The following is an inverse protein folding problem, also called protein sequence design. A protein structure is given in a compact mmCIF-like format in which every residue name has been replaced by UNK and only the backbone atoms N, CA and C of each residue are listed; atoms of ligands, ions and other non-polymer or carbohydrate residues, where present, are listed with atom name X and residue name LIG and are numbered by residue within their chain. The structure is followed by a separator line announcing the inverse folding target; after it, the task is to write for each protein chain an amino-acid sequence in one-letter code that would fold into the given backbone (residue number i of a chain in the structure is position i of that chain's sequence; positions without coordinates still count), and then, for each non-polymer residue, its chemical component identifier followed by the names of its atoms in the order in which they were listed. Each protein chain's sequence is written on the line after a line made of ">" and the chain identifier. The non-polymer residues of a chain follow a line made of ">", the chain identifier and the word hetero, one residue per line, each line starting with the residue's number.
data_IF_166031932346
#
_entry.id   IF_166031932346
#
_cell.length_a   1.000
_cell.length_b   1.000
_cell.length_c   1.000
_cell.angle_alpha   90.00
_cell.angle_beta   90.00
_cell.angle_gamma   90.00
#
_symmetry.space_group_name_H-M   'P 1'
#
loop_
_entity.id
_entity.type
_entity.pdbx_description
1 polymer ?
#
# COMPACT_ATOMS: atom_id res chain seq x y z
N UNK A 1 6.23 9.18 -11.51
CA UNK A 1 6.29 7.95 -11.13
C UNK A 1 7.56 7.84 -10.47
N UNK A 2 7.34 7.79 -8.51
CA UNK A 2 8.39 7.28 -7.90
C UNK A 2 8.10 6.25 -7.73
N UNK A 3 9.33 4.96 -7.85
CA UNK A 3 9.41 3.86 -7.27
C UNK A 3 10.44 3.60 -6.82
N UNK A 4 9.89 2.82 -5.15
CA UNK A 4 11.13 2.93 -3.97
C UNK A 4 10.68 2.03 -3.38
N UNK A 5 11.54 1.54 -2.60
CA UNK A 5 11.34 0.74 -1.71
C UNK A 5 10.61 0.88 -0.49
N UNK A 6 10.21 0.12 0.18
CA UNK A 6 8.99 0.30 1.67
C UNK A 6 9.75 0.60 2.76
N UNK A 7 9.44 1.93 3.23
CA UNK A 7 10.73 2.14 4.62
C UNK A 7 11.48 3.25 3.99
N UNK A 8 11.72 3.27 3.16
CA UNK A 8 12.53 4.57 1.95
C UNK A 8 11.80 6.03 2.54
N UNK A 9 10.87 6.22 3.36
CA UNK A 9 10.24 7.44 3.28
C UNK A 9 9.13 8.59 2.06
N UNK A 10 8.87 7.46 0.92
CA UNK A 10 7.67 8.24 -0.21
C UNK A 10 7.12 9.43 0.12
N UNK A 11 6.24 8.55 1.37
CA UNK A 11 5.15 9.70 1.78
C UNK A 11 6.17 11.03 2.87
N UNK A 12 6.88 10.90 3.46
CA UNK A 12 7.63 12.26 3.72
C UNK A 12 8.06 12.68 2.17
N UNK A 13 8.58 12.24 1.10
CA UNK A 13 9.18 13.16 0.16
C UNK A 13 7.56 13.37 -0.45
N UNK A 14 6.64 12.85 -0.91
CA UNK A 14 5.54 13.94 -1.03
C UNK A 14 5.16 14.84 -0.19
N UNK A 15 5.42 15.03 0.80
CA UNK A 15 5.02 15.54 2.05
C UNK A 15 5.82 16.99 1.32
N UNK A 16 6.83 16.80 1.63
CA UNK A 16 7.66 17.94 1.29
C UNK A 16 7.91 18.77 -0.18
N UNK A 17 7.16 17.48 -1.44
CA UNK A 17 7.61 18.32 -2.50
C UNK A 17 6.37 18.46 -2.57
N UNK A 18 4.59 18.00 -2.14
CA UNK A 18 3.93 18.95 -2.35
C UNK A 18 3.66 20.16 -1.32
N UNK A 19 4.32 20.84 -0.50
CA UNK A 19 4.59 21.82 0.44
C UNK A 19 4.20 23.12 -0.06
N UNK A 20 4.58 23.17 -1.39
CA UNK A 20 4.64 24.92 -1.97
C UNK A 20 3.03 24.75 -2.42
N UNK A 21 2.01 23.67 -2.91
CA UNK A 21 0.54 23.27 -3.09
C UNK A 21 0.02 24.00 -2.46
N UNK A 22 -0.85 24.53 -2.34
CA UNK A 22 -2.22 25.28 -1.54
C UNK A 22 -3.38 23.86 -1.24
N UNK A 23 -3.66 23.03 -2.41
CA UNK A 23 -4.33 21.98 -2.52
C UNK A 23 -3.85 20.57 -2.97
N UNK A 24 -3.74 19.70 -1.89
CA UNK A 24 -3.20 18.21 -2.21
C UNK A 24 -4.11 17.48 -1.41
N UNK A 25 -4.28 16.58 -2.59
CA UNK A 25 -4.74 15.26 -2.71
C UNK A 25 -4.48 13.90 -2.31
N UNK A 26 -4.49 13.50 -1.51
CA UNK A 26 -3.55 12.19 -0.89
C UNK A 26 -4.35 11.19 -1.10
N UNK A 27 -4.55 10.09 -2.27
CA UNK A 27 -4.99 8.70 -2.20
C UNK A 27 -4.61 7.74 -2.06
N UNK A 28 -5.07 6.70 -0.96
CA UNK A 28 -4.57 5.44 -0.57
C UNK A 28 -6.00 4.64 -0.78
N UNK A 29 -5.39 3.08 -0.44
CA UNK A 29 -6.45 1.76 -0.21
C UNK A 29 -7.67 1.57 0.69
N UNK A 30 -6.16 2.31 2.23
CA UNK A 30 -6.63 1.54 4.03
C UNK A 30 -6.44 2.86 4.11
N UNK A 31 -7.67 2.73 5.17
CA UNK A 31 -7.29 4.12 6.54
C UNK A 31 -6.27 3.73 7.16
N UNK A 32 -5.62 3.02 7.29
CA UNK A 32 -4.09 3.27 8.41
C UNK A 32 -3.32 3.90 7.34
N UNK A 33 -3.01 3.37 6.06
CA UNK A 33 -2.03 4.21 5.35
C UNK A 33 -2.63 5.65 5.56
N UNK A 34 -4.22 5.85 5.52
CA UNK A 34 -4.04 7.78 5.17
C UNK A 34 -4.07 8.34 6.56
N UNK A 35 -3.94 7.63 7.88
CA UNK A 35 -3.37 7.75 9.16
C UNK A 35 -2.50 7.61 9.31
N UNK A 36 -1.32 6.90 8.70
CA UNK A 36 0.43 7.41 8.92
C UNK A 36 0.55 8.37 8.08
N UNK A 37 0.10 8.51 6.66
CA UNK A 37 0.46 9.54 5.97
C UNK A 37 0.37 10.84 6.49
N UNK A 38 -1.05 11.12 7.18
CA UNK A 38 -1.20 12.65 8.01
C UNK A 38 -0.42 12.96 8.89
N UNK A 39 0.49 11.76 9.86
CA UNK A 39 1.24 11.94 10.83
C UNK A 39 2.62 12.78 9.60
N UNK A 40 2.95 12.10 9.12
CA UNK A 40 4.19 12.31 8.05
C UNK A 40 3.88 14.12 7.70
N UNK A 41 2.97 14.38 7.27
CA UNK A 41 2.06 15.61 6.65
C UNK A 41 2.50 16.53 7.44
N UNK A 42 2.16 16.33 8.94
CA UNK A 42 1.82 17.26 9.98
C UNK A 42 3.28 17.76 10.64
N UNK A 43 4.51 16.42 9.89
CA UNK A 43 5.63 16.84 10.60
C UNK A 43 6.49 17.71 9.85
N UNK A 44 5.63 17.69 8.19
CA UNK A 44 6.36 18.84 7.20
C UNK A 44 6.00 19.82 6.75
N UNK A 45 4.33 19.71 7.35
CA UNK A 45 3.29 20.99 6.93
C UNK A 45 2.56 21.57 8.06
N UNK A 46 3.14 21.87 9.54
CA UNK A 46 2.79 22.07 10.33
C UNK A 46 1.57 23.56 10.36
N UNK A 47 1.94 23.92 9.51
CA UNK A 47 0.44 24.86 9.02
C UNK A 47 -0.56 24.66 8.40
N UNK A 48 -0.41 23.52 8.17
CA UNK A 48 -1.71 23.09 6.94
C UNK A 48 -2.90 22.90 7.82
N UNK A 49 -4.18 22.49 7.13
CA UNK A 49 -5.08 21.84 7.81
C UNK A 49 -5.58 20.88 7.42
N UNK A 50 -5.72 19.17 7.59
CA UNK A 50 -6.23 18.28 6.98
C UNK A 50 -7.28 17.40 7.30
N UNK A 51 -7.79 17.00 6.29
CA UNK A 51 -9.12 16.37 6.25
C UNK A 51 -9.27 15.17 5.72
N UNK A 52 -9.89 14.35 5.74
CA UNK A 52 -10.59 13.00 5.76
C UNK A 52 -11.93 12.81 4.38
N UNK A 53 -11.49 12.18 3.35
CA UNK A 53 -13.09 12.15 2.27
C UNK A 53 -12.71 10.28 2.21
N UNK A 54 -13.40 9.85 3.40
CA UNK A 54 -13.21 8.34 3.42
C UNK A 54 -14.77 7.92 3.72
N UNK A 55 -15.23 6.27 4.41
CA UNK A 55 -16.24 6.08 4.41
C UNK A 55 -16.73 6.77 5.70
N UNK A 56 -16.30 7.62 6.66
CA UNK A 56 -16.42 7.96 7.77
C UNK A 56 -16.71 9.69 7.77
N UNK A 57 -15.66 10.13 7.02
CA UNK A 57 -15.74 11.66 7.15
C UNK A 57 -15.62 12.34 5.41
N UNK A 58 -16.34 13.51 5.21
CA UNK A 58 -16.64 13.91 4.08
C UNK A 58 -15.95 15.24 3.88
N UNK A 59 -15.02 15.39 4.52
CA UNK A 59 -14.37 16.95 4.47
C UNK A 59 -13.65 17.31 3.22
N UNK A 60 -14.08 18.61 2.82
CA UNK A 60 -13.97 19.43 1.76
C UNK A 60 -13.21 20.73 1.66
N UNK A 61 -12.89 21.54 2.59
CA UNK A 61 -12.70 22.36 2.65
C UNK A 61 -10.93 22.69 3.21
N UNK A 62 -10.17 21.70 2.91
CA UNK A 62 -8.97 21.74 3.92
C UNK A 62 -8.04 21.46 3.11
N UNK A 63 -6.67 22.18 3.54
CA UNK A 63 -5.85 22.06 2.38
C UNK A 63 -4.93 20.93 2.11
N UNK A 64 -5.20 19.85 2.83
CA UNK A 64 -4.38 18.39 2.29
C UNK A 64 -5.87 17.61 2.87
N UNK A 65 -5.96 16.88 1.68
CA UNK A 65 -7.43 16.07 1.88
C UNK A 65 -6.63 14.64 1.43
N UNK A 66 -7.04 13.47 2.67
CA UNK A 66 -6.48 12.38 3.17
C UNK A 66 -7.79 11.20 2.15
N UNK A 67 -7.82 10.82 0.93
CA UNK A 67 -9.05 10.33 0.38
C UNK A 67 -8.82 8.83 0.85
N UNK A 68 -9.65 7.65 0.93
CA UNK A 68 -9.84 6.71 1.11
C UNK A 68 -10.48 6.13 -0.76
N UNK A 69 -9.47 5.51 -1.52
CA UNK A 69 -10.28 4.89 -3.33
C UNK A 69 -11.33 4.42 -3.06
N UNK A 70 -11.88 3.48 -2.49
CA UNK A 70 -12.77 2.88 -1.94
C UNK A 70 -14.57 3.73 -1.88
N UNK A 71 -13.94 5.18 -1.11
CA UNK A 71 -14.85 6.35 -1.19
C UNK A 71 -14.77 7.31 -2.17
N UNK A 72 -13.82 8.02 -2.67
CA UNK A 72 -13.80 9.05 -3.57
C UNK A 72 -13.85 8.23 -4.89
N UNK A 73 -13.31 6.84 -5.48
CA UNK A 73 -13.64 6.03 -6.58
C UNK A 73 -15.12 5.99 -7.04
N UNK A 74 -15.87 6.62 -6.21
CA UNK A 74 -17.28 6.21 -6.58
C UNK A 74 -17.96 7.67 -7.78
N UNK A 75 -18.19 7.38 -8.25
CA UNK A 75 -18.85 8.19 -9.50
C UNK A 75 -19.43 9.27 -8.67
N UNK A 76 -20.08 9.29 -7.75
CA UNK A 76 -21.45 10.13 -7.17
C UNK A 76 -20.55 11.17 -6.41
N UNK A 77 -19.07 10.89 -5.92
CA UNK A 77 -18.09 11.86 -5.49
C UNK A 77 -17.53 12.84 -7.14
N UNK A 78 -16.97 12.29 -8.27
CA UNK A 78 -16.30 12.69 -8.82
C UNK A 78 -17.27 13.32 -9.71
N UNK A 79 -17.31 14.85 -9.37
CA UNK A 79 -18.70 16.04 -10.25
C UNK A 79 -18.39 17.11 -9.75
N UNK A 80 -18.15 18.26 -10.10
CA UNK A 80 -18.47 19.51 -10.19
C UNK A 80 -18.82 20.02 -8.37
N UNK A 81 -19.83 19.25 -8.04
CA UNK A 81 -20.33 19.49 -6.84
C UNK A 81 -19.90 19.51 -5.48
N UNK A 82 -18.83 18.48 -5.61
CA UNK A 82 -17.79 17.64 -4.92
C UNK A 82 -16.91 18.28 -4.93
N UNK A 83 -16.26 17.93 -6.07
CA UNK A 83 -14.58 18.52 -6.24
C UNK A 83 -14.84 19.23 -7.87
N UNK A 84 -14.40 20.12 -7.96
CA UNK A 84 -14.28 20.75 -9.63
C UNK A 84 -13.01 20.00 -9.81
N UNK A 85 -12.82 19.43 -11.27
CA UNK A 85 -11.75 18.15 -11.86
C UNK A 85 -10.36 19.39 -11.83
N UNK A 86 -10.03 20.36 -11.56
CA UNK A 86 -8.87 21.47 -10.84
C UNK A 86 -8.71 21.77 -9.76
N UNK A 87 -10.01 21.43 -8.89
CA UNK A 87 -10.22 21.23 -7.46
C UNK A 87 -8.49 21.70 -6.35
N UNK A 88 -7.99 20.15 -7.01
CA UNK A 88 -6.20 19.45 -6.42
C UNK A 88 -5.34 20.65 -7.14
N UNK A 89 -4.55 21.26 -7.03
CA UNK A 89 -3.27 21.84 -7.93
C UNK A 89 -2.07 20.66 -7.66
N UNK A 90 -1.98 19.64 -6.59
CA UNK A 90 -1.01 18.82 -6.27
C UNK A 90 -2.43 16.92 -5.68
N UNK A 91 -1.74 16.18 -7.28
CA UNK A 91 -2.64 14.42 -6.46
C UNK A 91 -1.70 13.93 -6.23
N UNK A 92 -1.54 12.92 -5.05
CA UNK A 92 -0.75 11.83 -5.11
C UNK A 92 -1.71 10.47 -4.65
N UNK A 93 -1.22 9.87 -5.55
CA UNK A 93 -1.21 8.84 -5.90
C UNK A 93 -0.56 6.94 -4.94
N UNK A 94 -0.80 7.02 -3.95
CA UNK A 94 0.05 5.56 -3.21
C UNK A 94 -0.38 4.41 -4.03
N UNK A 95 0.64 3.45 -3.65
CA UNK A 95 0.06 2.36 -4.28
C UNK A 95 -0.20 2.66 -5.54
N UNK A 96 0.35 3.13 -6.80
CA UNK A 96 0.58 3.47 -7.50
C UNK A 96 -0.06 2.29 -8.79
N UNK A 97 0.92 1.13 -8.15
CA UNK A 97 0.92 -0.35 -9.14
C UNK A 97 -0.60 -0.36 -9.24
N UNK A 98 -1.65 -0.37 -8.35
CA UNK A 98 -3.36 0.09 -8.33
C UNK A 98 -4.06 0.98 -9.28
N UNK A 99 -3.17 1.65 -10.08
CA UNK A 99 -3.96 2.75 -10.99
C UNK A 99 -4.48 2.38 -12.23
N UNK A 100 -4.16 0.79 -12.26
CA UNK A 100 -4.97 0.40 -13.61
C UNK A 100 -6.26 0.08 -13.13
N UNK A 101 -6.71 -0.02 -12.00
CA UNK A 101 -7.92 -0.57 -11.48
C UNK A 101 -9.29 0.55 -11.68
N UNK A 102 -10.18 0.14 -11.78
CA UNK A 102 -11.49 1.29 -11.98
C UNK A 102 -11.93 2.10 -11.42
N UNK A 103 -11.48 2.38 -9.67
CA UNK A 103 -11.61 3.14 -8.96
C UNK A 103 -10.76 4.13 -8.67
N UNK A 104 -9.40 3.67 -9.14
CA UNK A 104 -7.94 4.36 -8.87
C UNK A 104 -8.02 5.39 -10.36
N UNK A 105 -8.33 4.67 -11.26
CA UNK A 105 -8.71 4.67 -13.14
C UNK A 105 -9.41 6.16 -12.75
N UNK A 106 -10.64 6.05 -12.60
CA UNK A 106 -11.59 7.48 -12.72
C UNK A 106 -11.12 8.65 -11.45
N UNK A 107 -10.24 8.43 -10.65
CA UNK A 107 -9.22 9.38 -9.92
C UNK A 107 -8.83 9.98 -10.67
N UNK A 108 -7.64 9.35 -11.17
CA UNK A 108 -6.50 10.01 -12.05
C UNK A 108 -7.03 10.66 -12.98
N UNK A 109 -8.03 9.89 -13.98
CA UNK A 109 -9.17 10.53 -15.33
C UNK A 109 -9.87 11.56 -15.11
N UNK A 110 -10.10 11.97 -13.79
CA UNK A 110 -11.15 13.09 -13.69
C UNK A 110 -9.91 14.28 -12.78
N UNK A 111 -9.55 13.82 -12.07
CA UNK A 111 -8.68 15.41 -11.79
C UNK A 111 -7.84 15.63 -12.62
N UNK A 112 -7.88 17.04 -12.72
CA UNK A 112 -6.94 18.00 -13.66
C UNK A 112 -5.64 18.41 -12.64
N UNK A 113 -4.53 17.64 -12.02
CA UNK A 113 -3.84 18.90 -11.13
C UNK A 113 -2.78 18.93 -11.99
N UNK A 114 -1.97 19.99 -11.52
CA UNK A 114 -0.91 20.73 -12.05
C UNK A 114 0.06 19.67 -11.91
N UNK A 115 0.44 18.91 -11.03
CA UNK A 115 0.96 17.85 -10.89
C UNK A 115 0.47 16.32 -9.62
N UNK A 116 0.44 15.10 -10.76
CA UNK A 116 0.33 14.11 -10.25
C UNK A 116 1.51 13.30 -9.77
N UNK A 117 1.35 12.79 -8.48
CA UNK A 117 2.90 12.05 -7.82
C UNK A 117 2.35 10.52 -7.84
N UNK A 118 2.77 9.69 -8.43
CA UNK A 118 2.61 8.47 -7.99
C UNK A 118 3.49 7.56 -7.35
N UNK A 119 2.88 7.28 -6.34
CA UNK A 119 4.25 6.22 -5.15
C UNK A 119 3.78 4.79 -5.67
N UNK A 120 4.75 3.81 -5.27
CA UNK A 120 5.37 2.82 -5.43
C UNK A 120 6.16 2.05 -4.82
N UNK A 121 6.18 0.37 -4.45
CA UNK A 121 7.29 0.14 -4.10
C UNK A 121 7.04 -1.30 -5.29
N UNK A 122 6.07 -1.30 -6.16
CA UNK A 122 6.48 -2.39 -6.86
C UNK A 122 5.45 -2.06 -8.31
N UNK A 123 6.54 -2.09 -9.48
CA UNK A 123 5.95 -0.67 -10.32
C UNK A 123 5.58 -2.04 -11.22
N UNK A 124 6.19 -3.28 -11.26
CA UNK A 124 5.75 -5.06 -12.22
C UNK A 124 4.78 -5.25 -11.76
N UNK A 125 3.46 -5.42 -12.45
CA UNK A 125 2.80 -6.34 -12.10
C UNK A 125 2.28 -7.63 -12.72
N UNK A 126 2.01 -8.42 -12.00
CA UNK A 126 1.97 -10.08 -12.67
C UNK A 126 0.52 -9.71 -14.03
N UNK A 127 -0.48 -8.79 -13.77
CA UNK A 127 -1.47 -8.82 -14.83
C UNK A 127 -0.97 -8.63 -16.13
N UNK A 128 0.05 -7.84 -16.44
CA UNK A 128 1.20 -7.52 -17.38
C UNK A 128 0.44 -5.97 -18.16
N UNK A 129 -0.31 -5.42 -17.14
CA UNK A 129 -1.10 -3.81 -17.20
C UNK A 129 0.16 -2.79 -17.33
N UNK A 130 0.06 -1.82 -17.97
CA UNK A 130 1.17 -0.99 -17.95
C UNK A 130 1.14 0.62 -16.63
N UNK A 131 1.50 0.76 -16.02
CA UNK A 131 1.28 1.23 -15.30
C UNK A 131 2.26 2.73 -15.51
N UNK A 132 3.35 2.86 -15.91
CA UNK A 132 4.18 3.87 -16.58
C UNK A 132 3.28 4.68 -17.98
N UNK A 133 2.34 4.30 -18.85
CA UNK A 133 1.31 4.80 -19.37
C UNK A 133 0.65 6.12 -18.60
N UNK A 134 0.09 6.02 -17.48
CA UNK A 134 -0.66 6.78 -16.93
C UNK A 134 0.32 8.05 -16.81
N UNK A 135 1.49 8.19 -16.50
CA UNK A 135 2.85 9.14 -15.77
C UNK A 135 3.54 9.03 -17.23
N UNK A 136 3.28 9.18 -18.24
CA UNK A 136 3.59 9.37 -19.47
C UNK A 136 5.62 8.63 -19.24
N UNK A 137 5.58 7.70 -19.02
CA UNK A 137 6.82 6.76 -18.91
C UNK A 137 7.53 7.76 -17.75
N UNK A 138 7.28 8.73 -17.02
CA UNK A 138 7.88 9.57 -16.75
C UNK A 138 8.49 9.06 -15.10
N UNK A 139 9.62 8.33 -14.76
CA UNK A 139 10.11 8.09 -13.77
C UNK A 139 11.34 8.79 -13.02
N UNK A 140 11.15 9.70 -12.53
CA UNK A 140 12.32 10.40 -11.87
C UNK A 140 13.34 10.13 -10.90
N UNK A 141 12.45 9.07 -10.64
CA UNK A 141 13.07 8.31 -9.23
C UNK A 141 12.82 7.36 -9.09
N UNK A 142 13.98 6.26 -8.92
CA UNK A 142 13.69 4.63 -8.94
C UNK A 142 14.76 4.21 -7.97
N UNK A 143 14.13 3.41 -7.05
CA UNK A 143 15.75 2.28 -5.88
C UNK A 143 14.76 1.30 -5.46
N UNK A 144 15.67 0.28 -5.95
CA UNK A 144 15.40 -0.98 -5.37
C UNK A 144 15.37 -1.34 -4.29
N UNK A 145 15.15 -2.56 -3.35
CA UNK A 145 15.00 -2.75 -2.08
C UNK A 145 16.72 -2.77 -1.91
N UNK A 146 17.17 -4.08 -2.61
CA UNK A 146 18.85 -4.62 -2.86
C UNK A 146 19.57 -2.89 -2.85
N UNK A 147 19.37 -1.78 -3.98
CA UNK A 147 20.19 -0.64 -3.73
C UNK A 147 19.76 -0.07 -2.69
N UNK A 148 18.43 0.24 -2.02
CA UNK A 148 18.46 0.78 -0.64
C UNK A 148 19.40 0.26 0.41
N UNK A 149 19.55 -1.41 0.42
CA UNK A 149 20.09 -1.67 1.40
C UNK A 149 21.56 -1.50 0.88
N UNK A 150 22.21 -1.78 0.38
CA UNK A 150 23.98 -1.52 -0.23
C UNK A 150 24.27 0.31 -0.33
N UNK A 151 23.38 0.95 -0.02
CA UNK A 151 23.31 2.43 0.20
C UNK A 151 23.03 3.00 1.66
N UNK A 152 22.54 1.75 2.52
CA UNK A 152 22.29 2.07 3.86
C UNK A 152 21.46 2.66 4.25
N UNK A 153 20.21 2.82 3.77
CA UNK A 153 19.11 3.31 3.72
C UNK A 153 18.24 2.22 4.41
N UNK A 154 18.67 1.50 4.00
CA UNK A 154 17.71 0.44 4.71
C UNK A 154 18.35 -0.99 5.55
N UNK A 155 18.22 -1.38 6.62
CA UNK A 155 19.11 -2.58 7.02
C UNK A 155 19.15 -4.18 6.29
N UNK A 156 20.08 -4.83 6.44
CA UNK A 156 19.81 -5.97 5.60
C UNK A 156 19.15 -6.84 6.37
N UNK A 157 18.82 -7.99 5.70
CA UNK A 157 17.96 -8.78 6.40
C UNK A 157 18.84 -10.28 6.34
N UNK A 158 18.30 -11.32 6.63
CA UNK A 158 18.46 -12.84 6.42
C UNK A 158 17.75 -13.69 5.85
N UNK A 159 16.75 -14.26 5.12
CA UNK A 159 16.18 -14.93 4.28
C UNK A 159 16.44 -16.21 4.61
N UNK A 160 15.70 -17.22 5.50
CA UNK A 160 15.26 -18.42 5.83
C UNK A 160 14.60 -19.42 4.93
N UNK A 161 14.53 -20.07 4.28
CA UNK A 161 13.70 -20.92 3.60
C UNK A 161 13.82 -21.82 4.52
N UNK A 162 12.42 -22.22 4.67
CA UNK A 162 11.99 -23.74 5.53
C UNK A 162 11.00 -24.08 4.77
N UNK A 163 11.49 -25.48 4.33
CA UNK A 163 11.05 -26.90 3.60
C UNK A 163 9.59 -27.47 4.79
N UNK A 164 8.44 -27.54 4.68
CA UNK A 164 7.38 -28.56 5.59
C UNK A 164 7.01 -29.53 4.69
N UNK A 165 6.64 -30.22 5.06
CA UNK A 165 5.79 -31.82 4.51
C UNK A 165 4.68 -31.45 4.22
N UNK A 166 3.92 -30.34 3.99
CA UNK A 166 2.49 -29.73 3.74
C UNK A 166 2.17 -30.36 2.05
N UNK A 167 1.67 -31.08 2.17
CA UNK A 167 1.24 -31.60 0.76
C UNK A 167 -0.07 -30.73 0.14
N UNK A 168 0.33 -29.52 -1.09
CA UNK A 168 -0.45 -28.98 -1.76
C UNK A 168 -1.15 -29.25 -2.81
N UNK A 169 -0.45 -30.59 -3.55
CA UNK A 169 -1.37 -30.83 -4.87
C UNK A 169 -2.76 -31.33 -5.05
N UNK A 170 -3.43 -31.00 -4.01
CA UNK A 170 -4.81 -31.41 -3.96
C UNK A 170 -5.62 -30.22 -3.31
N UNK A 171 -5.11 -28.98 -3.34
CA UNK A 171 -5.63 -27.46 -3.31
C UNK A 171 -5.81 -26.78 -4.29
N UNK A 172 -7.63 -26.50 -4.38
CA UNK A 172 -7.60 -25.56 -5.28
C UNK A 172 -7.01 -24.42 -5.39
N UNK A 173 -7.15 -23.78 -6.54
CA UNK A 173 -6.14 -22.63 -7.22
C UNK A 173 -7.44 -21.82 -7.70
N UNK A 174 -8.06 -20.76 -6.79
CA UNK A 174 -8.79 -19.53 -7.61
C UNK A 174 -8.12 -18.41 -7.44
N UNK A 175 -8.24 -17.82 -9.17
CA UNK A 175 -7.87 -16.34 -8.88
C UNK A 175 -6.31 -16.01 -8.71
N UNK A 176 -5.40 -17.18 -9.14
CA UNK A 176 -4.02 -17.63 -9.00
C UNK A 176 -3.71 -17.65 -7.56
N UNK A 177 -4.63 -17.92 -6.60
CA UNK A 177 -4.49 -18.31 -5.08
C UNK A 177 -5.07 -19.50 -4.49
N UNK A 178 -4.40 -20.52 -3.69
CA UNK A 178 -5.35 -21.43 -3.65
C UNK A 178 -6.13 -21.27 -2.25
N UNK A 179 -7.58 -21.99 -2.39
CA UNK A 179 -8.46 -21.44 -1.81
C UNK A 179 -8.34 -21.40 -0.33
N UNK A 180 -8.75 -20.16 0.57
CA UNK A 180 -8.44 -19.68 2.12
C UNK A 180 -9.03 -21.05 2.96
N UNK A 181 -10.38 -21.97 2.62
CA UNK A 181 -10.43 -22.87 3.38
C UNK A 181 -10.02 -23.82 3.52
N UNK A 182 -9.54 -24.46 1.83
CA UNK A 182 -8.75 -25.93 2.38
C UNK A 182 -6.83 -25.55 2.34
N UNK A 183 -6.68 -24.22 2.66
CA UNK A 183 -5.40 -23.80 3.47
C UNK A 183 -5.87 -23.82 4.46
N UNK A 184 -6.91 -23.38 5.55
CA UNK A 184 -6.68 -23.46 6.83
C UNK A 184 -7.04 -24.90 7.31
N UNK A 185 -7.95 -26.20 6.72
CA UNK A 185 -8.01 -27.44 6.78
C UNK A 185 -6.32 -27.98 6.36
N UNK A 186 -5.37 -27.57 5.91
CA UNK A 186 -4.48 -28.08 5.74
C UNK A 186 -3.51 -27.76 6.64
N UNK A 187 -3.49 -26.61 7.31
CA UNK A 187 -2.31 -25.88 8.42
C UNK A 187 -3.43 -25.79 10.04
N UNK A 188 -4.67 -25.71 10.03
CA UNK A 188 -5.30 -25.79 11.37
C UNK A 188 -4.71 -27.08 12.06
N UNK A 189 -4.59 -27.16 13.28
CA UNK A 189 -3.89 -28.08 14.13
C UNK A 189 -2.84 -29.61 13.20
N UNK A 190 -2.37 -28.77 12.40
CA UNK A 190 -1.33 -29.48 11.98
C UNK A 190 -0.31 -29.44 12.84
N UNK A 191 -0.11 -30.48 13.68
CA UNK A 191 1.32 -30.43 15.16
C UNK A 191 2.23 -30.17 14.22
N UNK A 192 2.64 -31.42 13.85
CA UNK A 192 4.24 -31.36 13.27
C UNK A 192 4.69 -30.28 12.18
N UNK A 193 3.59 -29.44 11.79
CA UNK A 193 3.54 -28.25 11.18
C UNK A 193 4.08 -26.87 12.40
N UNK A 194 3.03 -26.84 13.54
CA UNK A 194 3.56 -26.44 14.49
C UNK A 194 5.05 -26.61 15.08
N UNK A 195 5.23 -27.48 15.44
CA UNK A 195 6.69 -28.10 16.01
C UNK A 195 7.98 -27.65 14.94
N UNK A 196 7.19 -27.68 13.78
CA UNK A 196 8.44 -27.17 12.50
C UNK A 196 8.77 -25.54 12.50
N UNK A 197 7.66 -25.10 12.85
CA UNK A 197 7.69 -23.64 13.16
C UNK A 197 8.17 -23.44 14.05
N UNK A 198 7.64 -23.55 15.50
CA UNK A 198 8.57 -22.98 16.54
C UNK A 198 9.58 -23.61 16.83
N UNK A 199 10.37 -24.48 15.97
CA UNK A 199 11.39 -24.93 16.45
C UNK A 199 12.47 -23.76 15.28
N UNK A 200 11.77 -23.31 14.33
CA UNK A 200 12.83 -22.58 13.58
C UNK A 200 13.04 -20.98 13.68
N UNK A 201 11.71 -21.03 14.87
CA UNK A 201 11.27 -19.56 15.42
C UNK A 201 12.31 -19.42 16.69
N UNK A 202 11.95 -20.49 17.34
CA UNK A 202 13.37 -20.31 18.70
C UNK A 202 14.73 -20.54 18.32
N UNK A 203 14.95 -20.87 17.27
CA UNK A 203 16.54 -21.12 16.53
C UNK A 203 17.14 -19.73 16.14
N UNK A 204 16.01 -18.75 15.45
CA UNK A 204 16.12 -17.29 14.65
C UNK A 204 15.58 -16.42 15.71
N UNK A 205 14.65 -16.89 16.54
CA UNK A 205 14.35 -15.83 17.44
C UNK A 205 14.60 -14.41 18.07
N UNK A 206 14.35 -13.19 17.70
CA UNK A 206 14.29 -11.68 17.92
C UNK A 206 13.71 -11.05 19.25
N UNK A 207 14.22 -10.35 19.42
CA UNK A 207 13.06 -9.26 20.86
C UNK A 207 11.88 -9.17 20.34
N UNK A 208 11.55 -9.35 19.19
CA UNK A 208 9.76 -8.84 18.41
C UNK A 208 9.91 -10.02 16.93
N UNK A 209 8.42 -10.08 16.70
CA UNK A 209 8.16 -11.24 15.76
C UNK A 209 7.03 -10.97 15.32
N UNK A 210 6.96 -10.99 13.80
CA UNK A 210 5.66 -10.86 13.18
C UNK A 210 5.15 -12.19 12.20
N UNK A 211 4.32 -12.71 12.40
CA UNK A 211 3.71 -14.02 11.83
C UNK A 211 2.72 -13.59 10.93
N UNK A 212 3.12 -13.85 9.74
CA UNK A 212 1.53 -14.11 8.98
C UNK A 212 1.26 -15.47 8.56
N UNK A 213 -0.30 -15.45 8.86
CA UNK A 213 -0.86 -16.62 8.30
C UNK A 213 -1.91 -16.35 7.24
N UNK A 214 -2.68 -17.87 6.53
CA UNK A 214 -3.43 -17.73 5.47
C UNK A 214 -4.68 -16.97 5.72
N UNK A 215 -5.41 -17.28 7.18
CA UNK A 215 -6.22 -16.66 7.27
C UNK A 215 -6.39 -16.42 9.13
N UNK A 216 -7.57 -15.47 9.22
CA UNK A 216 -7.56 -15.08 10.80
C UNK A 216 -7.66 -16.40 11.82
N UNK A 217 -8.34 -17.14 11.35
CA UNK A 217 -8.46 -18.28 12.39
C UNK A 217 -7.24 -19.07 12.31
N UNK A 218 -6.43 -19.51 11.42
CA UNK A 218 -4.94 -19.96 11.70
C UNK A 218 -4.06 -19.23 12.23
N UNK A 219 -4.42 -17.27 12.09
CA UNK A 219 -3.44 -16.85 13.49
C UNK A 219 -3.99 -16.54 14.65
N UNK A 220 -5.41 -17.06 14.91
CA UNK A 220 -5.64 -17.34 16.41
C UNK A 220 -5.14 -18.74 16.73
N UNK A 221 -5.14 -19.52 15.68
CA UNK A 221 -4.14 -21.28 16.26
C UNK A 221 -3.07 -21.19 16.29
N UNK A 222 -2.20 -20.50 15.73
CA UNK A 222 -1.02 -20.45 15.59
C UNK A 222 -0.39 -19.51 16.93
N UNK A 223 -1.38 -18.62 17.08
CA UNK A 223 -0.88 -18.09 18.79
C UNK A 223 -1.20 -18.53 19.98
N UNK A 224 -1.95 -19.67 19.84
CA UNK A 224 -1.75 -20.90 21.13
C UNK A 224 -0.96 -21.68 21.64
#
# INVERSE_FOLDING_TARGET
>A
LVYAATGIGKTYLAAFDSAKYKRVLFVAHREEILKQAVVSFKNVRNSADYGFFDGKEKDRDKSVIFASVATLGRTEYLNETYFPADYFEYVIIDEFHHAVTDQYRRIVEYFQPQFLLGLTATPERMDGKNIYEICDYNVPYQISLKEAINKGMLVPFHYYGVYDETDYSGLRIVKGRYDEQELNQAYIGNERRYDLIYKYYRKYRSLRAIGFCCSRQHGEDMAK
#
